data_IF_000001941879
#
_entry.id   IF_000001941879
#
_cell.length_a   1.000
_cell.length_b   1.000
_cell.length_c   1.000
_cell.angle_alpha   90.00
_cell.angle_beta   90.00
_cell.angle_gamma   90.00
#
_symmetry.space_group_name_H-M   'P 1'
#
loop_
_entity.id
_entity.type
_entity.pdbx_description
1 polymer ?
#
# COMPACT_ATOMS: atom_id res chain seq x y z
N UNK A 1 -31.41 -10.51 9.31
CA UNK A 1 -31.00 -9.27 8.47
C UNK A 1 -30.13 -9.21 8.22
N UNK A 2 -28.94 -8.92 7.07
CA UNK A 2 -28.04 -9.01 6.60
C UNK A 2 -27.46 -7.86 7.28
N UNK A 3 -25.88 -8.31 7.48
CA UNK A 3 -24.89 -7.85 8.55
C UNK A 3 -24.86 -6.24 7.83
N UNK A 4 -24.56 -6.04 6.52
CA UNK A 4 -24.76 -4.84 6.27
C UNK A 4 -25.66 -3.66 6.59
N UNK A 5 -27.04 -4.24 6.02
CA UNK A 5 -28.32 -3.89 6.32
C UNK A 5 -28.77 -3.54 7.74
N UNK A 6 -28.11 -3.98 8.88
CA UNK A 6 -28.10 -4.16 10.46
C UNK A 6 -26.74 -3.05 10.81
N UNK A 7 -25.65 -2.49 10.02
CA UNK A 7 -25.28 -2.01 10.13
C UNK A 7 -25.69 -0.19 9.62
N UNK A 8 -26.51 -0.55 8.84
CA UNK A 8 -26.93 1.31 7.98
C UNK A 8 -27.96 1.14 8.98
N UNK A 9 -28.93 0.59 9.51
CA UNK A 9 -29.97 0.72 9.98
C UNK A 9 -29.53 1.67 11.55
N UNK A 10 -28.63 1.08 12.09
CA UNK A 10 -28.20 1.04 13.74
C UNK A 10 -26.57 1.45 13.77
N UNK A 11 -26.13 2.21 12.71
CA UNK A 11 -25.32 3.33 12.85
C UNK A 11 -25.18 4.33 13.81
N UNK A 12 -23.45 4.19 14.06
CA UNK A 12 -22.75 5.03 15.31
C UNK A 12 -21.65 5.64 15.09
N UNK A 13 -21.57 6.33 15.17
CA UNK A 13 -20.07 6.81 15.46
C UNK A 13 -19.21 6.25 16.50
N UNK A 14 -20.07 6.18 17.70
CA UNK A 14 -19.07 5.96 18.84
C UNK A 14 -19.14 4.44 18.71
N UNK A 15 -20.05 3.11 18.06
CA UNK A 15 -19.36 2.31 17.99
C UNK A 15 -17.95 2.06 16.86
N UNK A 16 -17.65 3.07 15.69
CA UNK A 16 -16.79 2.84 15.09
C UNK A 16 -15.87 3.53 15.83
N UNK A 17 -15.46 4.32 17.11
CA UNK A 17 -14.39 4.88 17.94
C UNK A 17 -14.10 3.66 18.66
N UNK A 18 -15.03 2.89 19.10
CA UNK A 18 -14.73 1.65 19.71
C UNK A 18 -13.06 0.31 18.80
N UNK A 19 -13.32 1.18 17.82
CA UNK A 19 -12.01 0.22 17.17
C UNK A 19 -11.00 0.66 16.70
N UNK A 20 -10.25 2.08 17.66
CA UNK A 20 -9.18 2.70 17.53
C UNK A 20 -8.67 2.04 18.27
N UNK A 21 -7.43 1.89 17.69
CA UNK A 21 -6.30 0.99 18.76
C UNK A 21 -5.91 1.43 20.08
N UNK A 22 -5.91 2.79 20.20
CA UNK A 22 -5.15 3.38 21.44
C UNK A 22 -6.11 4.46 21.71
N UNK A 23 -7.34 4.48 21.67
CA UNK A 23 -8.62 5.50 22.04
C UNK A 23 -8.55 6.41 21.72
N UNK A 24 -8.41 7.80 22.43
CA UNK A 24 -8.77 8.84 21.99
C UNK A 24 -6.99 10.01 22.29
N UNK A 25 -5.87 8.70 22.42
CA UNK A 25 -4.51 9.42 22.72
C UNK A 25 -4.22 9.81 20.87
N UNK A 26 -4.42 10.67 20.75
CA UNK A 26 -3.81 11.81 19.52
C UNK A 26 -3.08 11.10 19.52
N UNK A 27 -2.90 10.15 17.94
CA UNK A 27 -1.56 10.23 17.20
C UNK A 27 -0.55 11.47 17.08
N UNK A 28 -1.66 12.62 17.15
CA UNK A 28 -0.90 13.76 16.43
C UNK A 28 -0.55 14.28 18.50
N UNK A 29 -0.35 13.96 19.31
CA UNK A 29 -0.18 15.07 20.25
C UNK A 29 1.78 14.35 20.12
N UNK A 30 2.28 13.69 19.49
CA UNK A 30 3.65 13.20 19.48
C UNK A 30 4.23 13.10 18.18
N UNK A 31 3.20 13.37 17.41
CA UNK A 31 3.67 13.21 15.85
C UNK A 31 4.74 14.54 15.31
N UNK A 32 5.36 14.33 14.47
CA UNK A 32 6.50 15.15 14.22
C UNK A 32 5.85 15.37 12.49
N UNK A 33 5.20 17.05 12.57
CA UNK A 33 4.46 17.73 11.56
C UNK A 33 5.70 18.01 10.36
N UNK A 34 5.55 17.96 8.93
CA UNK A 34 6.64 18.03 8.30
C UNK A 34 6.58 19.93 7.79
N UNK A 35 7.23 20.18 8.50
CA UNK A 35 8.12 21.38 8.79
C UNK A 35 9.34 21.91 8.57
N UNK A 36 9.50 22.60 7.46
CA UNK A 36 11.32 22.99 7.74
C UNK A 36 10.92 24.85 8.04
N UNK A 37 12.30 24.79 8.64
CA UNK A 37 12.05 26.93 9.41
C UNK A 37 12.70 27.37 8.46
N UNK A 38 13.45 26.62 7.36
CA UNK A 38 13.87 27.36 6.12
C UNK A 38 12.80 28.01 5.08
N UNK A 39 11.43 27.22 4.84
CA UNK A 39 10.28 28.17 4.50
C UNK A 39 9.78 29.52 5.31
N UNK A 40 10.16 29.62 6.46
CA UNK A 40 10.08 30.97 7.05
C UNK A 40 10.68 32.02 6.33
N UNK A 41 11.95 31.90 5.91
CA UNK A 41 12.75 33.12 4.99
C UNK A 41 12.10 33.40 3.51
N UNK A 42 12.30 34.97 3.35
CA UNK A 42 11.73 35.28 2.26
C UNK A 42 12.22 34.84 0.38
N UNK A 43 13.10 34.15 0.87
CA UNK A 43 13.91 33.42 -0.42
C UNK A 43 13.48 32.03 -0.86
N UNK A 44 12.66 31.12 0.01
CA UNK A 44 12.79 29.68 0.03
C UNK A 44 10.80 29.77 -0.41
N UNK A 45 10.25 29.05 -1.73
CA UNK A 45 9.02 28.70 -1.64
C UNK A 45 8.57 27.82 -1.12
N UNK A 46 7.71 27.43 -0.22
CA UNK A 46 7.15 26.72 0.88
C UNK A 46 6.55 25.98 -0.01
N UNK A 47 5.83 24.82 0.20
CA UNK A 47 5.35 23.49 -0.69
C UNK A 47 3.61 23.90 -0.31
N UNK A 48 3.36 24.94 -0.54
CA UNK A 48 1.73 25.66 -0.37
C UNK A 48 0.67 24.01 -0.61
N UNK A 49 0.40 23.37 -1.58
CA UNK A 49 -0.18 22.82 -2.38
C UNK A 49 -0.08 21.22 -1.35
N UNK A 50 0.82 20.85 -1.26
CA UNK A 50 1.04 19.93 -0.21
C UNK A 50 1.10 19.63 1.26
N UNK A 51 1.50 21.01 1.87
CA UNK A 51 0.84 21.28 3.12
C UNK A 51 -0.69 21.74 3.33
N UNK A 52 -1.51 22.47 2.52
CA UNK A 52 -2.91 21.96 2.14
C UNK A 52 -2.99 20.68 2.35
N UNK A 53 -3.03 19.52 1.76
CA UNK A 53 -3.37 18.03 1.70
C UNK A 53 -3.16 17.38 3.42
N UNK A 54 -1.75 17.94 4.03
CA UNK A 54 -1.27 17.47 4.52
C UNK A 54 -2.16 17.89 6.05
N UNK A 55 -2.51 18.99 6.06
CA UNK A 55 -3.74 19.38 6.82
C UNK A 55 -5.15 18.88 6.80
N UNK A 56 -5.09 18.55 5.75
CA UNK A 56 -6.37 17.34 5.53
C UNK A 56 -6.12 16.20 6.56
N UNK A 57 -5.01 15.65 6.07
CA UNK A 57 -4.51 14.51 6.31
C UNK A 57 -4.63 14.60 8.13
N UNK A 58 -3.94 15.31 8.91
CA UNK A 58 -4.08 15.89 10.21
C UNK A 58 -5.33 15.80 11.16
N UNK A 59 -6.45 16.63 9.78
CA UNK A 59 -7.85 16.68 10.37
C UNK A 59 -8.72 15.46 10.82
N UNK A 60 -8.30 14.34 10.14
CA UNK A 60 -9.11 13.54 10.03
C UNK A 60 -8.50 12.17 10.92
N UNK A 61 -7.21 12.37 11.27
CA UNK A 61 -6.55 11.28 12.33
C UNK A 61 -7.18 12.05 13.78
N UNK A 62 -7.19 10.88 14.76
CA UNK A 62 -6.88 9.27 14.26
C UNK A 62 -7.85 8.72 13.65
N UNK A 63 -9.31 8.86 14.09
CA UNK A 63 -10.49 8.67 13.35
C UNK A 63 -10.55 7.82 12.43
N UNK A 64 -10.06 8.70 11.31
CA UNK A 64 -9.83 7.93 9.63
C UNK A 64 -8.25 8.02 8.89
N UNK A 65 -7.45 7.29 9.39
CA UNK A 65 -6.31 7.05 8.87
C UNK A 65 -6.37 6.15 7.42
N UNK A 66 -7.18 5.45 7.01
CA UNK A 66 -7.76 5.96 5.28
C UNK A 66 -8.37 6.89 4.55
N UNK A 67 -8.47 7.98 5.01
CA UNK A 67 -8.56 9.42 4.64
C UNK A 67 -7.28 9.90 4.79
N UNK A 68 -6.76 10.13 5.80
CA UNK A 68 -5.48 10.43 6.25
C UNK A 68 -4.65 10.65 4.61
N UNK A 69 -4.46 8.74 4.94
CA UNK A 69 -3.42 8.16 3.69
C UNK A 69 -3.84 8.37 2.19
N UNK A 70 -5.14 8.62 2.51
CA UNK A 70 -5.47 9.59 0.99
C UNK A 70 -5.16 11.05 0.42
N UNK A 71 -5.27 11.55 1.25
CA UNK A 71 -4.61 12.92 1.66
C UNK A 71 -3.35 13.09 1.74
N UNK A 72 -2.65 12.35 1.96
CA UNK A 72 -1.05 12.16 2.10
C UNK A 72 -0.52 11.52 0.33
N UNK A 73 -1.64 10.64 0.20
CA UNK A 73 -1.01 9.96 -1.16
C UNK A 73 -1.32 11.57 -2.06
N UNK A 74 -2.38 12.50 -2.22
CA UNK A 74 -2.83 13.77 -2.86
C UNK A 74 -1.33 14.68 -2.68
N UNK A 75 -0.94 14.86 -1.54
CA UNK A 75 0.56 15.48 -1.73
C UNK A 75 1.44 14.27 -2.43
N UNK A 76 1.75 12.86 -2.24
CA UNK A 76 2.70 12.41 -3.17
C UNK A 76 2.30 12.69 -4.35
N UNK A 77 1.32 12.95 -4.84
CA UNK A 77 1.06 13.25 -6.22
C UNK A 77 1.23 14.44 -6.77
N UNK A 78 0.99 15.51 -6.39
CA UNK A 78 1.61 16.51 -6.13
C UNK A 78 2.89 17.02 -6.45
N UNK A 79 3.46 16.32 -5.26
CA UNK A 79 5.17 16.29 -5.68
C UNK A 79 5.72 15.86 -6.94
N UNK A 80 5.75 14.59 -7.65
CA UNK A 80 5.71 14.14 -8.53
C UNK A 80 5.11 14.82 -9.71
N UNK A 81 4.12 15.40 -9.52
CA UNK A 81 3.15 15.54 -10.88
C UNK A 81 3.97 17.59 -11.17
N UNK A 82 4.53 18.56 -9.86
CA UNK A 82 4.98 19.53 -9.75
C UNK A 82 6.39 19.10 -10.85
N UNK A 83 7.21 17.94 -9.94
CA UNK A 83 8.46 17.48 -10.96
C UNK A 83 8.32 17.36 -12.55
N UNK A 84 7.02 16.56 -12.90
CA UNK A 84 6.99 16.17 -14.72
C UNK A 84 6.44 17.55 -15.25
N UNK A 85 5.86 18.33 -14.71
CA UNK A 85 5.98 19.54 -15.50
C UNK A 85 7.05 20.25 -15.65
N UNK A 86 7.99 20.43 -14.70
CA UNK A 86 9.48 20.64 -14.63
C UNK A 86 10.35 19.91 -16.02
N UNK A 87 9.95 18.78 -16.37
CA UNK A 87 10.85 17.43 -16.97
C UNK A 87 10.77 17.93 -18.36
N UNK A 88 11.21 18.43 -19.81
CA UNK A 88 10.92 18.54 -20.78
C UNK A 88 10.97 17.20 -21.64
N UNK A 89 11.32 16.48 -20.80
CA UNK A 89 11.49 15.02 -21.55
C UNK A 89 9.97 14.32 -21.01
N UNK A 90 9.45 14.82 -20.40
CA UNK A 90 7.78 14.52 -20.15
C UNK A 90 6.64 15.01 -21.12
N UNK A 91 6.35 14.18 -21.80
CA UNK A 91 5.19 14.60 -22.95
C UNK A 91 3.88 15.11 -22.66
N UNK A 92 3.84 14.37 -22.01
CA UNK A 92 2.32 13.86 -21.05
C UNK A 92 2.58 13.62 -19.21
N UNK A 93 1.75 13.94 -18.20
CA UNK A 93 2.04 13.97 -16.70
C UNK A 93 0.91 12.06 -16.37
N UNK A 94 1.97 11.66 -16.21
CA UNK A 94 1.17 10.09 -15.43
C UNK A 94 1.23 9.41 -14.16
N UNK A 95 0.49 8.97 -13.72
CA UNK A 95 1.04 8.89 -11.75
C UNK A 95 2.11 7.55 -12.22
N UNK A 96 1.62 6.35 -13.12
CA UNK A 96 2.76 5.79 -13.36
C UNK A 96 4.28 5.78 -13.41
N UNK A 97 4.46 7.02 -14.04
CA UNK A 97 5.65 7.83 -14.26
C UNK A 97 6.19 8.56 -13.24
N UNK A 98 5.12 9.20 -12.92
CA UNK A 98 4.99 10.01 -11.19
C UNK A 98 5.89 9.37 -10.84
N UNK A 99 5.30 7.77 -10.41
CA UNK A 99 5.44 7.02 -8.89
C UNK A 99 6.90 6.96 -9.31
N UNK A 100 7.48 6.16 -10.30
CA UNK A 100 8.91 6.09 -10.76
C UNK A 100 9.59 6.86 -10.78
N UNK A 101 9.41 8.35 -10.73
CA UNK A 101 10.61 9.23 -9.95
C UNK A 101 10.62 9.70 -8.40
N UNK A 102 9.19 8.82 -8.01
CA UNK A 102 9.65 9.09 -6.69
C UNK A 102 10.70 7.48 -5.83
N UNK A 103 10.10 6.67 -6.88
CA UNK A 103 10.67 5.57 -6.65
C UNK A 103 12.71 5.50 -6.95
N UNK A 104 12.79 6.31 -7.95
CA UNK A 104 14.48 6.54 -8.52
C UNK A 104 14.92 7.37 -8.05
N UNK A 105 14.40 8.79 -7.33
CA UNK A 105 14.61 9.62 -6.54
C UNK A 105 14.52 8.69 -4.81
N UNK A 106 14.43 7.73 -4.12
CA UNK A 106 14.82 7.17 -3.38
C UNK A 106 15.81 6.48 -3.37
N UNK A 107 15.83 5.50 -4.82
CA UNK A 107 17.05 4.37 -4.95
C UNK A 107 18.55 5.48 -5.39
N UNK A 108 18.28 6.02 -6.08
CA UNK A 108 18.99 7.45 -6.11
C UNK A 108 20.68 7.73 -5.21
N UNK A 109 20.09 7.62 -3.95
CA UNK A 109 20.36 7.98 -2.16
C UNK A 109 20.35 6.68 -1.38
N UNK A 110 19.91 5.85 -1.85
CA UNK A 110 19.43 4.66 -0.94
C UNK A 110 20.73 4.17 0.36
N UNK A 111 21.45 4.01 -0.08
CA UNK A 111 22.68 3.33 0.35
C UNK A 111 23.06 4.26 1.54
N UNK A 112 23.49 5.62 1.34
CA UNK A 112 23.97 6.57 1.59
C UNK A 112 22.92 7.40 2.39
N UNK A 113 21.85 7.55 1.90
CA UNK A 113 20.98 8.81 3.08
C UNK A 113 19.43 7.76 3.08
N UNK A 114 18.73 7.25 2.61
CA UNK A 114 17.10 7.01 2.85
C UNK A 114 17.12 5.24 3.05
N UNK A 115 17.95 4.80 3.03
CA UNK A 115 17.73 3.47 3.84
C UNK A 115 17.86 3.15 4.81
N UNK A 116 18.16 3.79 5.88
CA UNK A 116 18.32 3.40 7.13
C UNK A 116 17.42 4.82 7.87
N UNK A 117 16.21 5.69 6.92
CA UNK A 117 15.54 6.32 7.05
C UNK A 117 13.59 5.32 6.57
N UNK A 118 14.05 5.25 5.89
CA UNK A 118 12.61 4.23 5.13
C UNK A 118 12.64 2.97 5.97
N UNK A 119 13.89 2.27 5.82
CA UNK A 119 13.60 0.56 6.58
C UNK A 119 12.88 0.42 7.76
N UNK A 120 13.04 1.33 8.53
CA UNK A 120 12.29 0.75 10.22
C UNK A 120 10.87 0.85 9.85
N UNK A 121 10.40 1.53 9.21
CA UNK A 121 8.99 1.86 8.72
C UNK A 121 8.54 0.28 7.67
N UNK A 122 9.13 0.41 6.53
CA UNK A 122 9.06 -1.07 5.64
C UNK A 122 8.73 -1.88 6.72
N UNK A 123 9.85 -2.16 7.20
CA UNK A 123 9.55 -3.64 8.89
C UNK A 123 8.69 -3.69 9.91
N UNK A 124 7.81 -2.39 9.97
CA UNK A 124 6.70 -2.42 10.79
C UNK A 124 5.04 -2.45 10.46
N UNK A 125 5.26 -2.52 8.90
CA UNK A 125 3.82 -2.73 7.88
C UNK A 125 3.40 -3.70 8.42
N UNK A 126 2.00 -3.78 8.80
CA UNK A 126 1.42 -4.97 9.12
C UNK A 126 1.14 -6.26 8.03
N UNK A 127 1.15 -7.35 8.68
CA UNK A 127 0.82 -8.45 7.72
C UNK A 127 -0.63 -8.46 7.10
N UNK A 128 -1.02 -7.75 7.78
CA UNK A 128 -2.90 -7.46 6.89
C UNK A 128 -2.67 -6.42 5.62
N UNK A 129 -1.54 -5.86 5.68
CA UNK A 129 -1.13 -5.29 4.04
C UNK A 129 -0.75 -6.10 3.41
N UNK A 130 0.18 -7.48 3.64
CA UNK A 130 0.31 -7.90 2.73
C UNK A 130 -0.10 -8.94 2.16
N UNK A 131 -1.03 -9.75 3.41
CA UNK A 131 -2.79 -10.47 2.74
C UNK A 131 -3.36 -9.54 1.61
N UNK A 132 -3.70 -8.21 1.81
CA UNK A 132 -4.19 -7.33 0.74
C UNK A 132 -3.74 -7.37 -0.63
N UNK A 133 -2.08 -7.76 -0.97
CA UNK A 133 -1.91 -7.77 -1.99
C UNK A 133 -1.70 -9.42 -2.44
N UNK A 134 -1.23 -9.77 -1.63
CA UNK A 134 -1.70 -11.42 -1.85
C UNK A 134 -3.08 -12.00 -2.30
N UNK A 135 -4.05 -11.15 -1.93
CA UNK A 135 -5.51 -11.23 -2.13
C UNK A 135 -5.63 -10.81 -3.22
N UNK A 136 -5.24 -9.91 -3.98
CA UNK A 136 -5.66 -9.61 -5.24
C UNK A 136 -4.55 -9.95 -6.39
N UNK A 137 -3.27 -10.76 -6.05
CA UNK A 137 -2.48 -11.01 -6.95
C UNK A 137 -2.99 -12.63 -7.35
N UNK A 138 -3.73 -13.36 -6.49
CA UNK A 138 -4.21 -14.72 -6.57
C UNK A 138 -5.50 -14.58 -7.10
N UNK A 139 -6.35 -13.57 -6.57
CA UNK A 139 -7.41 -13.01 -7.27
C UNK A 139 -7.41 -13.15 -9.25
N UNK A 140 -6.35 -11.66 -9.23
CA UNK A 140 -5.78 -11.72 -10.72
C UNK A 140 -5.56 -12.59 -11.40
N UNK A 141 -4.84 -13.19 -11.15
CA UNK A 141 -4.19 -14.99 -11.33
C UNK A 141 -4.97 -15.63 -11.27
N UNK A 142 -5.75 -15.98 -11.13
CA UNK A 142 -6.79 -17.05 -11.53
C UNK A 142 -7.96 -16.88 -12.59
N UNK A 143 -8.39 -15.17 -12.34
CA UNK A 143 -8.77 -14.88 -13.31
C UNK A 143 -8.28 -14.45 -14.99
N UNK A 144 -7.31 -14.44 -14.88
CA UNK A 144 -6.56 -14.81 -16.07
C UNK A 144 -5.93 -15.53 -16.58
N UNK A 145 -6.29 -17.21 -15.65
CA UNK A 145 -5.94 -18.58 -16.00
C UNK A 145 -7.30 -18.99 -16.55
N UNK A 146 -8.36 -18.57 -16.03
CA UNK A 146 -9.76 -18.82 -16.63
C UNK A 146 -10.11 -17.86 -17.98
N UNK A 147 -9.20 -16.71 -18.70
CA UNK A 147 -9.74 -16.38 -19.79
C UNK A 147 -10.81 -15.37 -19.24
N UNK A 148 -10.50 -14.94 -17.91
CA UNK A 148 -11.61 -13.54 -17.50
C UNK A 148 -10.92 -12.43 -17.97
N UNK A 149 -11.88 -11.61 -18.59
CA UNK A 149 -11.11 -10.19 -19.57
C UNK A 149 -10.42 -8.83 -18.44
N UNK A 150 -9.61 -8.26 -18.47
CA UNK A 150 -8.45 -7.53 -17.98
C UNK A 150 -9.65 -6.71 -17.15
N UNK A 151 -10.43 -5.87 -17.79
CA UNK A 151 -11.23 -5.24 -16.92
C UNK A 151 -12.00 -5.64 -15.76
N UNK A 152 -11.63 -6.77 -15.31
CA UNK A 152 -12.40 -7.57 -13.96
C UNK A 152 -11.41 -7.51 -13.33
N UNK A 153 -10.39 -7.44 -13.75
CA UNK A 153 -8.70 -7.66 -12.48
C UNK A 153 -8.59 -6.43 -12.28
N UNK A 154 -8.22 -6.19 -10.96
CA UNK A 154 -7.55 -5.38 -10.49
C UNK A 154 -5.96 -4.91 -11.17
N UNK A 155 -5.84 -3.34 -11.93
CA UNK A 155 -4.89 -2.80 -11.94
C UNK A 155 -3.22 -3.23 -11.47
N UNK A 156 -3.39 -3.22 -10.86
CA UNK A 156 -2.30 -3.39 -9.73
C UNK A 156 -1.91 -5.04 -10.08
N UNK A 157 -2.50 -5.92 -10.09
CA UNK A 157 -2.01 -7.31 -10.42
C UNK A 157 -1.18 -7.51 -11.94
N UNK A 158 -1.78 -6.63 -12.73
CA UNK A 158 -1.13 -6.67 -14.26
C UNK A 158 0.30 -5.54 -13.65
N UNK A 159 0.14 -4.48 -13.15
CA UNK A 159 1.56 -3.41 -12.98
C UNK A 159 2.70 -4.41 -12.06
N UNK A 160 2.11 -4.93 -10.86
CA UNK A 160 2.99 -6.11 -10.00
C UNK A 160 3.86 -6.81 -10.88
N UNK A 161 3.35 -7.63 -11.44
CA UNK A 161 3.46 -8.56 -12.34
C UNK A 161 4.50 -8.50 -13.36
N UNK A 162 4.04 -6.73 -13.86
CA UNK A 162 5.32 -6.22 -14.93
C UNK A 162 6.56 -5.48 -14.32
N UNK A 163 6.45 -5.37 -12.97
CA UNK A 163 7.28 -4.95 -11.95
C UNK A 163 8.44 -5.50 -11.32
N UNK A 164 7.73 -6.43 -10.96
CA UNK A 164 8.24 -8.43 -10.09
C UNK A 164 8.31 -8.89 -11.10
N UNK A 165 9.10 -9.35 -12.34
CA UNK A 165 9.23 -10.26 -12.66
C UNK A 165 9.33 -11.48 -12.09
N UNK A 166 9.61 -12.24 -10.89
CA UNK A 166 9.65 -13.04 -10.16
C UNK A 166 8.34 -13.61 -9.31
N UNK A 167 7.24 -12.73 -9.31
CA UNK A 167 5.94 -13.17 -9.60
C UNK A 167 5.28 -13.84 -10.11
N UNK A 168 5.55 -14.03 -11.58
CA UNK A 168 5.07 -14.40 -12.31
C UNK A 168 5.27 -15.78 -12.04
N UNK A 169 6.82 -16.58 -11.43
CA UNK A 169 7.70 -17.76 -11.79
C UNK A 169 6.41 -18.31 -9.94
N UNK A 170 6.70 -17.70 -9.17
CA UNK A 170 6.16 -17.25 -8.09
C UNK A 170 4.40 -17.96 -8.19
N UNK A 171 3.70 -17.21 -8.51
CA UNK A 171 2.35 -17.73 -8.92
C UNK A 171 2.20 -18.56 -9.66
N UNK A 172 2.92 -18.89 -11.09
CA UNK A 172 2.44 -19.95 -11.85
C UNK A 172 2.99 -21.70 -11.39
N UNK A 173 3.88 -21.68 -10.33
CA UNK A 173 4.77 -22.59 -9.54
C UNK A 173 3.53 -22.67 -8.34
N UNK A 174 3.60 -21.91 -7.78
CA UNK A 174 3.12 -22.19 -6.17
C UNK A 174 1.82 -21.99 -5.90
N UNK A 175 1.42 -20.64 -5.27
CA UNK A 175 0.77 -19.74 -4.58
C UNK A 175 -0.79 -19.64 -5.80
N UNK A 176 -0.25 -18.95 -7.11
CA UNK A 176 -1.30 -19.05 -8.01
C UNK A 176 -1.64 -20.29 -8.25
N UNK A 177 -1.01 -21.11 -8.76
CA UNK A 177 -1.89 -22.54 -8.77
C UNK A 177 -2.20 -23.35 -8.11
N UNK A 178 -1.86 -23.36 -6.45
CA UNK A 178 -2.55 -23.67 -5.87
C UNK A 178 -3.52 -23.10 -5.44
N UNK A 179 -3.84 -21.88 -5.96
CA UNK A 179 -5.07 -21.08 -5.47
C UNK A 179 -6.12 -21.32 -6.59
N UNK A 180 -5.56 -21.88 -7.90
CA UNK A 180 -6.64 -22.12 -9.28
C UNK A 180 -7.36 -23.53 -8.53
N UNK A 181 -6.65 -24.27 -7.92
CA UNK A 181 -7.12 -25.78 -7.42
C UNK A 181 -8.15 -25.69 -6.48
N UNK A 182 -8.57 -24.56 -6.08
CA UNK A 182 -9.39 -23.97 -4.80
C UNK A 182 -10.65 -23.09 -5.95
N UNK A 183 -10.38 -22.83 -6.50
CA UNK A 183 -11.19 -21.57 -7.56
C UNK A 183 -11.92 -22.05 -8.62
N UNK A 184 -12.75 -21.37 -9.16
CA UNK A 184 -13.45 -21.77 -10.87
C UNK A 184 -14.10 -19.84 -11.25
N UNK A 185 -13.00 -19.12 -11.46
CA UNK A 185 -13.57 -17.81 -11.67
C UNK A 185 -14.86 -17.98 -12.87
N UNK A 186 -15.71 -17.55 -12.71
CA UNK A 186 -17.22 -17.29 -14.26
C UNK A 186 -17.82 -15.91 -13.36
N UNK A 187 -18.71 -15.74 -14.65
CA UNK A 187 -19.53 -14.11 -14.72
C UNK A 187 -20.13 -14.72 -13.65
N UNK A 188 -21.08 -13.74 -13.16
CA UNK A 188 -22.45 -14.05 -12.41
C UNK A 188 -23.05 -12.23 -12.64
N UNK A 189 -23.64 -12.09 -13.82
CA UNK A 189 -23.77 -10.47 -13.97
C UNK A 189 -22.60 -9.82 -14.26
N UNK A 190 -23.13 -8.51 -13.51
CA UNK A 190 -21.69 -7.29 -13.62
C UNK A 190 -20.25 -7.74 -12.70
N UNK A 191 -20.61 -8.86 -12.37
CA UNK A 191 -19.06 -9.20 -10.92
C UNK A 191 -18.85 -10.93 -11.45
N UNK A 192 -17.62 -11.26 -10.55
CA UNK A 192 -16.75 -12.22 -11.14
C UNK A 192 -16.86 -12.86 -9.68
N UNK A 193 -17.78 -14.01 -9.54
CA UNK A 193 -17.64 -14.69 -8.73
C UNK A 193 -16.74 -15.91 -8.72
N UNK A 194 -15.45 -16.23 -7.45
CA UNK A 194 -14.31 -16.83 -7.61
C UNK A 194 -14.44 -18.49 -7.59
N UNK A 195 -15.65 -18.95 -7.61
CA UNK A 195 -16.42 -20.44 -7.54
C UNK A 195 -16.30 -21.06 -6.48
N UNK A 196 -15.58 -20.10 -5.33
CA UNK A 196 -14.79 -21.09 -4.22
C UNK A 196 -15.53 -21.59 -2.89
N UNK A 197 -16.07 -22.88 -3.04
CA UNK A 197 -17.00 -23.31 -2.18
C UNK A 197 -16.56 -23.39 -0.49
N UNK A 198 -17.46 -23.66 0.47
CA UNK A 198 -17.66 -22.74 1.81
C UNK A 198 -16.24 -23.62 2.16
N UNK A 199 -16.53 -25.26 2.03
CA UNK A 199 -15.31 -26.19 2.24
C UNK A 199 -13.81 -26.00 2.12
N UNK A 200 -13.76 -24.84 0.64
CA UNK A 200 -12.65 -24.19 0.48
C UNK A 200 -12.18 -22.80 0.72
N UNK A 201 -13.08 -22.24 1.58
CA UNK A 201 -12.88 -20.80 2.48
C UNK A 201 -11.92 -20.77 2.91
N UNK A 202 -11.36 -21.95 4.27
CA UNK A 202 -10.47 -21.64 4.89
C UNK A 202 -8.98 -21.88 4.44
N UNK A 203 -8.97 -22.85 3.19
CA UNK A 203 -8.18 -23.11 2.77
C UNK A 203 -7.77 -21.98 1.94
N UNK A 204 -8.58 -21.51 1.13
CA UNK A 204 -8.24 -20.16 0.60
C UNK A 204 -7.53 -18.79 1.54
N UNK A 205 -8.20 -18.37 2.79
CA UNK A 205 -7.98 -17.74 3.36
C UNK A 205 -6.47 -18.40 3.72
N UNK A 206 -5.82 -19.54 3.82
CA UNK A 206 -4.69 -19.42 4.64
C UNK A 206 -3.27 -19.92 2.98
N UNK A 207 -3.69 -20.16 2.14
CA UNK A 207 -2.75 -19.89 0.98
C UNK A 207 -2.77 -18.23 1.04
N UNK A 208 -3.77 -17.11 1.33
CA UNK A 208 -3.44 -15.61 0.99
C UNK A 208 -2.77 -15.19 2.39
N UNK A 209 -2.92 -15.93 3.63
CA UNK A 209 -2.47 -15.55 4.23
C UNK A 209 -0.52 -16.16 3.86
N UNK A 210 -0.51 -17.28 4.21
CA UNK A 210 1.12 -17.52 3.62
C UNK A 210 1.77 -16.78 2.43
N UNK A 211 0.84 -16.90 1.43
CA UNK A 211 1.47 -15.96 0.40
C UNK A 211 2.08 -14.21 0.63
N UNK A 212 1.00 -13.94 1.90
CA UNK A 212 1.30 -12.64 2.28
C UNK A 212 2.78 -12.37 3.36
N UNK A 213 2.40 -13.77 4.18
CA UNK A 213 3.77 -13.86 4.58
C UNK A 213 5.20 -13.83 4.15
N UNK A 214 5.43 -14.56 2.82
CA UNK A 214 6.49 -14.57 1.70
C UNK A 214 6.73 -13.35 1.21
N UNK A 215 5.07 -12.36 0.59
CA UNK A 215 5.64 -10.78 0.50
C UNK A 215 6.41 -10.60 1.37
N UNK A 216 6.40 -10.19 2.48
CA UNK A 216 6.72 -9.46 3.63
C UNK A 216 8.43 -10.03 3.57
N UNK A 217 8.46 -11.10 3.80
CA UNK A 217 9.71 -11.57 3.81
C UNK A 217 10.45 -11.05 2.80
N UNK A 218 10.04 -10.88 1.34
CA UNK A 218 10.75 -10.72 0.01
C UNK A 218 10.95 -9.02 0.34
N UNK A 219 9.86 -8.72 0.73
CA UNK A 219 9.60 -6.84 0.68
C UNK A 219 10.86 -6.25 1.67
N UNK A 220 10.88 -6.70 2.66
CA UNK A 220 11.79 -6.30 3.77
C UNK A 220 13.24 -6.93 3.38
N UNK A 221 13.70 -7.55 1.99
CA UNK A 221 14.85 -8.35 1.69
C UNK A 221 15.22 -9.39 2.49
N UNK A 222 14.61 -10.12 2.61
CA UNK A 222 15.06 -11.75 3.31
C UNK A 222 14.82 -12.63 1.87
N UNK A 223 16.03 -13.22 2.20
CA UNK A 223 15.57 -14.74 0.83
C UNK A 223 14.56 -15.75 1.14
N UNK A 224 13.72 -16.02 0.80
CA UNK A 224 12.70 -16.82 0.68
C UNK A 224 12.19 -17.89 -0.05
N UNK A 225 12.52 -19.32 1.02
CA UNK A 225 12.32 -20.69 -0.01
C UNK A 225 10.50 -20.63 -0.16
N UNK A 226 10.36 -20.65 -1.43
CA UNK A 226 9.21 -20.83 -1.89
C UNK A 226 8.72 -22.64 -2.28
N UNK A 227 7.81 -23.55 -1.70
CA UNK A 227 7.73 -25.35 -2.52
C UNK A 227 6.83 -25.30 -3.07
N UNK A 228 7.07 -25.57 -4.51
CA UNK A 228 6.24 -25.53 -5.83
C UNK A 228 4.70 -26.67 -5.73
N UNK A 229 3.89 -26.38 -6.17
CA UNK A 229 3.05 -27.25 -6.22
C UNK A 229 2.76 -28.68 -7.33
N UNK A 230 4.47 -28.93 -7.74
CA UNK A 230 4.58 -30.14 -8.58
C UNK A 230 4.84 -31.22 -7.80
N UNK A 231 4.58 -32.83 -8.35
CA UNK A 231 5.14 -33.81 -7.48
C UNK A 231 6.03 -34.21 -6.85
N UNK A 232 7.76 -33.52 -7.03
CA UNK A 232 8.55 -33.68 -6.87
C UNK A 232 9.11 -32.48 -5.37
N UNK A 233 7.66 -31.67 -4.98
CA UNK A 233 8.20 -30.39 -4.14
C UNK A 233 9.44 -29.68 -4.25
N UNK A 234 9.51 -28.90 -5.60
CA UNK A 234 10.52 -28.36 -5.96
C UNK A 234 10.72 -27.12 -5.01
N UNK A 235 11.85 -26.64 -4.77
CA UNK A 235 12.00 -25.89 -3.74
C UNK A 235 13.16 -25.03 -3.94
N UNK A 236 12.49 -23.72 -4.23
CA UNK A 236 12.90 -22.63 -4.48
C UNK A 236 13.47 -20.97 -3.88
N UNK A 237 14.55 -20.94 -3.88
CA UNK A 237 15.06 -19.66 -3.57
C UNK A 237 14.69 -18.11 -3.80
N UNK A 238 14.23 -17.56 -3.74
CA UNK A 238 13.80 -16.44 -4.36
C UNK A 238 13.85 -14.79 -3.16
N UNK A 239 14.13 -14.04 -4.32
CA UNK A 239 14.93 -12.39 -2.91
C UNK A 239 14.37 -11.23 -3.94
N UNK A 240 13.93 -10.00 -3.59
CA UNK A 240 13.63 -8.95 -4.57
C UNK A 240 15.06 -8.19 -4.38
N UNK A 241 15.44 -7.46 -5.47
CA UNK A 241 16.08 -6.24 -5.71
C UNK A 241 15.62 -5.45 -4.99
N UNK A 242 16.38 -4.05 -4.94
CA UNK A 242 16.05 -3.05 -3.86
C UNK A 242 14.86 -2.31 -4.81
N UNK A 243 15.29 -2.49 -6.11
CA UNK A 243 13.85 -2.14 -6.99
C UNK A 243 12.70 -2.52 -6.84
N UNK A 244 12.77 -3.70 -6.86
CA UNK A 244 11.38 -4.76 -6.49
C UNK A 244 10.71 -4.63 -5.13
N UNK A 245 11.59 -4.32 -4.17
CA UNK A 245 11.01 -3.90 -2.85
C UNK A 245 10.08 -2.67 -3.01
N UNK A 246 10.91 -1.58 -3.60
CA UNK A 246 10.29 -0.21 -3.61
C UNK A 246 9.05 -0.44 -4.16
N UNK A 247 9.29 -1.18 -5.46
CA UNK A 247 7.71 -1.06 -6.64
C UNK A 247 7.15 -2.00 -5.51
N UNK A 248 6.83 -2.69 -4.83
CA UNK A 248 6.01 -3.79 -3.98
C UNK A 248 5.27 -2.31 -3.18
N UNK A 249 6.33 -2.12 -2.60
CA UNK A 249 5.43 -0.49 -2.06
C UNK A 249 4.82 0.45 -2.34
N UNK A 250 5.47 1.13 -3.30
CA UNK A 250 4.94 2.00 -4.17
C UNK A 250 3.34 1.91 -5.06
N UNK A 251 3.77 0.96 -6.11
CA UNK A 251 2.99 -0.18 -6.61
C UNK A 251 1.77 -0.87 -6.50
N UNK A 252 2.08 -1.58 -5.64
CA UNK A 252 1.92 -2.62 -4.80
C UNK A 252 0.97 -2.31 -3.61
N UNK A 253 1.31 -1.56 -2.69
CA UNK A 253 0.72 -1.24 -1.60
C UNK A 253 -0.17 0.05 -1.72
N UNK A 254 0.81 0.95 -1.86
CA UNK A 254 0.52 2.17 -1.59
C UNK A 254 -0.74 2.92 -2.46
N UNK A 255 -0.22 3.03 -4.10
CA UNK A 255 -0.59 3.33 -5.22
C UNK A 255 -2.01 2.30 -5.33
N UNK A 256 -1.81 1.15 -5.31
CA UNK A 256 -3.59 0.02 -5.37
C UNK A 256 -4.40 0.54 -4.46
N UNK A 257 -3.75 0.82 -3.12
CA UNK A 257 -5.14 1.48 -2.21
C UNK A 257 -5.83 2.42 -2.27
N UNK A 258 -4.95 3.39 -2.67
CA UNK A 258 -5.55 4.67 -3.29
C UNK A 258 -6.57 4.43 -4.46
N UNK A 259 -6.32 3.67 -5.23
CA UNK A 259 -6.82 3.24 -6.47
C UNK A 259 -8.38 2.40 -6.05
N UNK A 260 -8.14 1.72 -5.17
CA UNK A 260 -9.39 1.26 -4.47
C UNK A 260 -10.12 2.15 -4.22
N UNK A 261 -9.54 2.68 -2.78
CA UNK A 261 -10.14 3.61 -2.04
C UNK A 261 -10.83 4.93 -2.94
N UNK A 262 -10.74 5.47 -3.98
CA UNK A 262 -10.55 6.75 -4.62
C UNK A 262 -11.74 6.03 -5.54
N UNK A 263 -11.96 5.31 -6.37
CA UNK A 263 -12.24 4.92 -7.52
C UNK A 263 -13.87 3.84 -6.99
N UNK A 264 -13.62 3.61 -5.89
CA UNK A 264 -14.96 2.92 -5.76
C UNK A 264 -14.76 1.53 -5.70
N UNK A 265 -13.74 0.97 -6.67
CA UNK A 265 -13.93 -0.33 -7.17
C UNK A 265 -13.92 -1.16 -5.47
N UNK A 266 -13.84 -0.79 -4.21
CA UNK A 266 -13.88 -1.62 -3.27
C UNK A 266 -14.64 -1.15 -2.09
N UNK A 267 -15.63 -1.38 -1.17
CA UNK A 267 -16.00 -1.35 -0.27
C UNK A 267 -15.22 -0.35 0.69
N UNK A 268 -15.88 0.59 1.25
CA UNK A 268 -14.93 1.69 2.15
C UNK A 268 -14.81 0.97 3.54
N UNK A 269 -13.28 0.78 3.72
CA UNK A 269 -12.45 0.20 4.57
C UNK A 269 -12.65 0.24 5.95
N UNK A 270 -13.01 1.10 6.54
CA UNK A 270 -13.87 1.80 8.15
C UNK A 270 -15.02 1.41 8.53
N UNK A 271 -15.20 1.89 7.50
CA UNK A 271 -16.54 1.43 7.44
C UNK A 271 -17.74 0.52 6.51
N UNK A 272 -17.33 -0.60 6.91
CA UNK A 272 -17.79 -1.77 6.41
C UNK A 272 -17.82 -3.29 7.48
N UNK A 273 -18.64 -4.32 6.79
CA UNK A 273 -18.61 -5.78 7.97
C UNK A 273 -17.24 -6.04 8.51
N UNK A 274 -15.80 -5.35 7.29
CA UNK A 274 -15.09 -6.21 7.24
C UNK A 274 -14.06 -5.09 8.32
N UNK A 275 -14.30 -4.25 9.06
CA UNK A 275 -13.88 -3.12 9.81
C UNK A 275 -13.36 -3.28 10.77
N UNK A 276 -12.06 -3.48 11.40
CA UNK A 276 -11.68 -3.69 12.29
C UNK A 276 -10.16 -3.02 13.06
N UNK A 277 -9.53 -3.83 14.18
CA UNK A 277 -8.71 -2.73 14.96
C UNK A 277 -7.53 -3.25 14.09
N UNK A 278 -7.23 -4.26 13.06
CA UNK A 278 -6.28 -4.28 12.44
C UNK A 278 -6.49 -3.56 11.10
N UNK A 279 -7.49 -3.51 10.97
CA UNK A 279 -7.81 -2.46 9.54
C UNK A 279 -6.87 -1.15 10.21
N UNK A 280 -7.60 -0.68 11.06
CA UNK A 280 -7.07 0.73 11.71
C UNK A 280 -5.89 0.86 11.95
N UNK A 281 -4.73 -0.34 12.17
CA UNK A 281 -3.60 -0.33 12.29
C UNK A 281 -2.79 -0.30 10.70
N UNK A 282 -3.34 -1.18 10.14
CA UNK A 282 -2.78 -1.16 8.37
C UNK A 282 -2.88 0.33 7.93
N UNK A 283 -4.22 0.79 8.41
CA UNK A 283 -4.03 2.46 7.39
C UNK A 283 -3.17 3.21 8.07
N UNK A 284 -2.89 3.79 9.36
CA UNK A 284 -1.95 4.46 10.45
C UNK A 284 -1.01 3.92 10.00
N UNK A 285 -0.39 2.52 9.79
CA UNK A 285 1.17 2.46 9.14
C UNK A 285 0.83 2.86 7.68
N UNK A 286 0.20 2.64 7.00
CA UNK A 286 0.32 3.29 5.92
C UNK A 286 0.30 4.69 5.65
N UNK A 287 -0.63 5.28 6.55
CA UNK A 287 -0.34 6.61 6.54
C UNK A 287 1.09 7.36 6.67
N UNK A 288 1.72 6.90 8.20
CA UNK A 288 3.21 7.19 7.96
C UNK A 288 4.07 6.66 7.01
N UNK A 289 3.98 5.52 6.39
CA UNK A 289 4.76 5.12 5.22
C UNK A 289 4.69 6.11 4.56
N UNK A 290 3.70 6.44 3.96
CA UNK A 290 3.42 7.42 3.13
C UNK A 290 3.78 8.40 3.12
N UNK A 291 3.93 9.12 4.69
CA UNK A 291 4.54 10.55 5.06
C UNK A 291 5.87 10.43 5.07
N UNK A 292 6.66 9.47 5.35
CA UNK A 292 8.19 9.62 5.16
C UNK A 292 8.45 9.78 3.91
N UNK A 293 7.72 8.86 2.83
CA UNK A 293 8.38 8.79 1.28
C UNK A 293 8.24 9.81 0.87
N UNK A 294 6.92 10.96 1.08
CA UNK A 294 6.48 12.48 0.43
C UNK A 294 7.69 13.18 1.47
N UNK A 295 8.59 13.18 2.84
CA UNK A 295 9.18 13.83 3.24
C UNK A 295 10.75 13.51 2.47
N UNK A 296 11.36 11.91 2.15
CA UNK A 296 12.21 11.68 1.58
C UNK A 296 11.69 12.15 0.04
N UNK A 297 10.92 12.16 -0.45
CA UNK A 297 10.87 12.86 -2.19
C UNK A 297 10.92 13.95 -2.04
N UNK A 298 10.48 14.75 -1.03
CA UNK A 298 10.91 16.72 -1.07
C UNK A 298 12.27 16.83 -0.78
N UNK A 299 12.86 16.30 0.23
CA UNK A 299 14.13 16.25 0.24
C UNK A 299 15.18 15.63 -0.41
N UNK A 300 14.91 14.98 -1.51
CA UNK A 300 15.58 14.85 -2.48
C UNK A 300 15.35 15.84 -3.68
N UNK A 301 14.87 16.87 -3.48
CA UNK A 301 14.53 17.71 -4.77
C UNK A 301 14.83 19.25 -4.13
N UNK A 302 15.68 18.79 -2.72
CA UNK A 302 16.17 19.74 -2.48
C UNK A 302 14.78 20.93 -1.76
N UNK A 303 13.35 20.38 -1.24
CA UNK A 303 12.42 21.06 -0.68
C UNK A 303 12.01 21.17 0.52
N UNK A 304 13.13 20.35 1.12
CA UNK A 304 13.35 19.89 2.09
C UNK A 304 14.43 19.33 3.35
N UNK A 305 14.59 20.67 4.23
CA UNK A 305 16.14 20.00 4.94
C UNK A 305 16.25 18.47 5.04
N UNK A 306 17.89 18.18 5.49
CA UNK A 306 18.21 17.29 6.22
C UNK A 306 17.67 17.13 7.95
N UNK A 307 17.37 18.34 8.71
CA UNK A 307 17.09 18.71 9.54
C UNK A 307 15.63 18.50 9.94
N UNK A 308 14.48 18.71 8.99
CA UNK A 308 13.30 18.46 9.04
C UNK A 308 13.18 17.28 9.09
N UNK A 309 13.78 16.46 7.48
CA UNK A 309 13.64 15.20 7.66
C UNK A 309 13.97 14.18 8.81
N UNK A 310 14.81 14.57 9.82
CA UNK A 310 15.27 13.83 10.83
C UNK A 310 14.59 14.47 12.17
N UNK A 311 13.69 14.89 11.94
CA UNK A 311 12.51 15.59 12.81
C UNK A 311 11.16 13.81 12.23
N UNK A 312 11.25 14.24 11.28
CA UNK A 312 10.26 13.48 10.61
C UNK A 312 10.16 12.15 10.71
N UNK A 313 11.35 11.52 10.61
CA UNK A 313 11.73 9.61 10.42
C UNK A 313 11.25 9.47 11.91
N UNK A 314 11.15 10.21 13.05
CA UNK A 314 10.87 9.85 14.41
C UNK A 314 9.73 9.22 14.55
N UNK A 315 8.73 9.55 13.58
CA UNK A 315 6.47 8.82 13.50
C UNK A 315 7.08 7.58 13.67
N UNK A 316 8.00 6.97 12.63
CA UNK A 316 7.64 5.46 12.77
C UNK A 316 7.95 4.72 14.60
N UNK A 317 8.24 5.60 15.51
CA UNK A 317 7.98 5.36 16.84
C UNK A 317 6.37 5.15 16.85
N UNK A 318 5.39 6.05 16.07
CA UNK A 318 3.93 5.70 16.34
C UNK A 318 3.09 4.79 15.48
N UNK A 319 4.04 3.76 14.55
CA UNK A 319 3.62 2.66 13.79
C UNK A 319 2.93 1.81 15.53
N UNK A 320 1.83 0.99 14.72
CA UNK A 320 0.98 -0.42 15.87
C UNK A 320 0.83 -1.50 15.74
#
# INVERSE_FOLDING_TARGET
MDNILRLAKNYSKDDHLTLLPCGDNNILDNFNFLYDENWENQSSSYPYEILTYLFDSYYVLPQRPDLAALFCWQAINHSYYVQQLGDGNVGFCQDTKGIEFVRDAILTDWNNKYKVILEPFLKRLPNKTFHYVASYMLKGFAMEKNGIAEKYRASSYKMLKRKIQVLSDILDNAYGKSYCRISNPVFAGDRVSLGISNANKEKSRTITHSFGTQLKALMIGEETEITFCDTNRTKKKYKFTDEERLSLVLFGILYASRCNNFHGNVAARMNSINANRDTFKMYTDMFLTEYIILAIHMNSQGKLSDVALDKVKKNVNLMI
#
